data_IF_426603156236
#
_entry.id   IF_426603156236
#
_cell.length_a   1.000
_cell.length_b   1.000
_cell.length_c   1.000
_cell.angle_alpha   90.00
_cell.angle_beta   90.00
_cell.angle_gamma   90.00
#
_symmetry.space_group_name_H-M   'P 1'
#
loop_
_entity.id
_entity.type
_entity.pdbx_description
1 polymer ?
#
# COMPACT_ATOMS: atom_id res chain seq x y z
N UNK A 1 -29.66 1.83 11.37
CA UNK A 1 -28.90 1.75 11.43
C UNK A 1 -28.25 1.44 11.19
N UNK A 2 -28.18 0.84 11.56
CA UNK A 2 -27.41 0.46 11.12
C UNK A 2 -26.54 1.07 10.58
N UNK A 3 -26.01 0.52 11.30
CA UNK A 3 -25.01 0.76 10.62
C UNK A 3 -23.95 0.26 10.63
N UNK A 4 -23.95 -0.03 10.28
CA UNK A 4 -22.94 -0.57 9.59
C UNK A 4 -21.70 -0.07 10.22
N UNK A 5 -20.66 -0.62 10.30
CA UNK A 5 -19.62 0.22 10.27
C UNK A 5 -19.12 0.76 9.20
N UNK A 6 -18.72 2.04 9.52
CA UNK A 6 -18.14 3.06 8.17
C UNK A 6 -17.13 2.59 7.51
N UNK A 7 -15.87 1.08 7.89
CA UNK A 7 -15.28 1.03 7.16
C UNK A 7 -15.44 -0.25 6.17
N UNK A 8 -16.78 -0.65 6.60
CA UNK A 8 -16.79 -1.96 5.92
C UNK A 8 -17.52 -1.83 4.51
N UNK A 9 -18.37 -1.16 4.72
CA UNK A 9 -19.31 -1.32 3.63
C UNK A 9 -19.36 0.05 2.86
N UNK A 10 -19.03 1.30 3.01
CA UNK A 10 -18.63 2.37 3.12
C UNK A 10 -17.78 3.10 2.07
N UNK A 11 -16.49 2.16 2.33
CA UNK A 11 -15.19 2.77 1.38
C UNK A 11 -15.08 1.99 0.36
N UNK A 12 -14.75 3.00 -0.59
CA UNK A 12 -14.72 2.37 -2.00
C UNK A 12 -13.44 0.99 -1.96
N UNK A 13 -13.44 0.10 -3.13
CA UNK A 13 -13.18 -0.74 -2.89
C UNK A 13 -11.15 -0.64 -3.49
N UNK A 14 -10.74 0.58 -3.94
CA UNK A 14 -9.34 0.78 -3.99
C UNK A 14 -8.85 1.73 -2.86
N UNK A 15 -9.98 1.96 -2.01
CA UNK A 15 -9.35 2.17 -0.72
C UNK A 15 -9.19 1.00 0.45
N UNK A 16 -9.84 0.15 0.78
CA UNK A 16 -9.98 -1.06 1.08
C UNK A 16 -8.45 -1.84 0.67
N UNK A 17 -8.55 -2.09 -0.77
CA UNK A 17 -7.13 -2.76 -1.12
C UNK A 17 -6.00 -1.81 -0.70
N UNK A 18 -5.72 -0.68 -0.81
CA UNK A 18 -4.53 0.36 -0.18
C UNK A 18 -4.63 -0.07 1.05
N UNK A 19 -5.40 -0.19 2.44
CA UNK A 19 -5.36 -0.38 3.54
C UNK A 19 -4.71 -1.82 3.50
N UNK A 20 -5.67 -2.42 3.11
CA UNK A 20 -4.56 -4.06 2.71
C UNK A 20 -3.28 -4.00 2.93
N UNK A 21 -3.08 -3.70 1.53
CA UNK A 21 -1.45 -3.70 0.66
C UNK A 21 -1.09 -2.90 1.99
N UNK A 22 -1.06 -1.70 2.77
CA UNK A 22 -0.33 -1.04 3.67
C UNK A 22 -0.12 -1.82 4.84
N UNK A 23 -1.04 -2.61 5.37
CA UNK A 23 -0.78 -3.18 6.19
C UNK A 23 0.32 -4.67 6.43
N UNK A 24 0.31 -4.97 5.08
CA UNK A 24 1.10 -6.12 5.02
C UNK A 24 2.44 -5.07 4.93
N UNK A 25 2.27 -4.02 4.10
CA UNK A 25 4.03 -3.42 4.10
C UNK A 25 4.37 -3.22 5.77
N UNK A 26 2.92 -2.75 6.68
CA UNK A 26 3.58 -1.66 7.82
C UNK A 26 4.15 -3.43 8.70
N UNK A 27 3.42 -4.69 8.28
CA UNK A 27 3.52 -5.70 9.13
C UNK A 27 4.88 -6.38 8.64
N UNK A 28 5.83 -6.12 7.77
CA UNK A 28 6.54 -5.79 7.42
C UNK A 28 7.23 -7.70 6.25
N UNK A 29 5.65 -7.72 6.39
CA UNK A 29 5.13 -8.84 5.04
C UNK A 29 5.63 -8.81 3.75
N UNK A 30 6.00 -7.24 3.20
CA UNK A 30 6.20 -6.40 2.14
C UNK A 30 7.46 -5.51 3.03
N UNK A 31 8.90 -6.28 2.57
CA UNK A 31 9.96 -5.54 2.66
C UNK A 31 10.56 -4.79 2.05
N UNK A 32 11.17 -3.51 1.94
CA UNK A 32 11.59 -2.26 1.77
C UNK A 32 12.28 -2.93 0.54
N UNK A 33 12.16 -2.30 -0.72
CA UNK A 33 13.05 -2.59 -1.82
C UNK A 33 12.63 -3.86 -2.37
N UNK A 34 11.69 -4.26 -1.98
CA UNK A 34 10.68 -5.44 -2.94
C UNK A 34 9.55 -5.13 -3.76
N UNK A 35 9.43 -5.86 -4.78
CA UNK A 35 8.76 -5.79 -6.08
C UNK A 35 7.54 -6.02 -5.68
N UNK A 36 6.23 -5.37 -5.95
CA UNK A 36 4.78 -5.81 -5.94
C UNK A 36 4.88 -6.36 -7.25
N UNK A 37 3.73 -7.93 -7.08
CA UNK A 37 3.33 -8.43 -8.09
C UNK A 37 2.68 -6.93 -9.07
N UNK A 38 2.87 -8.19 -10.17
CA UNK A 38 1.96 -6.86 -11.68
C UNK A 38 0.71 -6.23 -11.40
N UNK A 39 0.50 -5.04 -11.32
CA UNK A 39 -1.17 -4.96 -11.52
C UNK A 39 -1.84 -5.88 -11.62
N UNK A 40 -1.86 -6.42 -13.02
CA UNK A 40 -2.84 -7.29 -13.48
C UNK A 40 -2.92 -8.40 -12.09
N UNK A 41 -1.98 -9.24 -12.36
CA UNK A 41 -1.98 -10.17 -10.97
C UNK A 41 -2.81 -9.61 -9.75
N UNK A 42 -2.45 -8.48 -9.19
CA UNK A 42 -2.97 -7.90 -7.93
C UNK A 42 -4.48 -7.87 -8.19
N UNK A 43 -5.21 -7.10 -9.42
CA UNK A 43 -6.55 -7.42 -9.47
C UNK A 43 -7.07 -8.86 -9.35
N UNK A 44 -6.37 -9.26 -10.27
CA UNK A 44 -7.22 -10.77 -10.06
C UNK A 44 -6.95 -11.18 -8.76
N UNK A 45 -6.21 -11.20 -7.94
CA UNK A 45 -5.71 -11.38 -6.38
C UNK A 45 -6.91 -10.67 -5.50
N UNK A 46 -7.59 -9.59 -6.11
CA UNK A 46 -8.46 -8.87 -5.33
C UNK A 46 -9.66 -8.97 -5.59
N UNK A 47 -9.66 -9.31 -6.68
CA UNK A 47 -11.38 -9.39 -7.79
C UNK A 47 -11.77 -8.22 -7.89
N UNK A 48 -10.46 -7.62 -8.50
CA UNK A 48 -10.91 -6.15 -9.01
C UNK A 48 -10.93 -5.67 -10.26
N UNK A 49 -10.80 -5.07 -11.02
CA UNK A 49 -10.50 -3.90 -12.56
C UNK A 49 -9.12 -3.85 -11.94
N UNK A 50 -8.28 -4.33 -12.92
CA UNK A 50 -7.13 -3.28 -13.08
C UNK A 50 -7.47 -1.81 -12.65
N UNK A 51 -7.94 -1.13 -13.45
CA UNK A 51 -7.98 0.40 -12.93
C UNK A 51 -8.45 0.79 -11.40
N UNK A 52 -9.30 -0.24 -11.34
CA UNK A 52 -9.19 0.02 -9.69
C UNK A 52 -7.67 -0.27 -8.92
N UNK A 53 -7.41 -1.55 -9.19
CA UNK A 53 -6.22 -1.47 -8.52
C UNK A 53 -4.96 0.16 -8.57
N UNK A 54 -5.13 0.25 -9.73
CA UNK A 54 -3.98 0.92 -9.83
C UNK A 54 -4.50 2.31 -8.84
N UNK A 55 -5.65 2.39 -8.83
CA UNK A 55 -6.25 3.63 -7.62
C UNK A 55 -5.68 3.49 -6.57
N UNK A 56 -6.09 2.42 -5.81
CA UNK A 56 -5.30 2.22 -4.66
C UNK A 56 -4.00 2.15 -4.61
N UNK A 57 -2.63 1.88 -5.76
CA UNK A 57 -1.86 1.92 -5.64
C UNK A 57 -1.10 3.38 -5.70
N UNK A 58 -1.93 4.04 -6.46
CA UNK A 58 -1.58 5.50 -6.74
C UNK A 58 -1.98 6.29 -4.96
N UNK A 59 -2.75 5.82 -4.40
CA UNK A 59 -2.73 6.15 -3.15
C UNK A 59 -1.52 5.52 -2.14
N UNK A 60 -0.94 4.44 -2.41
CA UNK A 60 0.15 3.97 -1.63
C UNK A 60 1.31 4.68 -2.02
N UNK A 61 1.53 5.38 -3.32
CA UNK A 61 2.25 6.31 -3.74
C UNK A 61 2.35 7.10 -2.99
N UNK A 62 0.76 7.98 -2.53
CA UNK A 62 1.21 8.97 -1.97
C UNK A 62 1.35 8.61 -0.37
N UNK A 63 1.43 7.89 -0.30
CA UNK A 63 1.90 8.02 1.49
C UNK A 63 3.33 7.02 1.54
N UNK A 64 4.38 7.32 0.54
CA UNK A 64 5.35 6.79 0.11
C UNK A 64 5.68 5.54 0.84
N UNK A 65 4.83 5.01 0.45
CA UNK A 65 4.96 3.23 1.13
C UNK A 65 5.50 2.49 0.09
N UNK A 66 5.32 2.86 -1.62
CA UNK A 66 5.92 2.35 -2.59
C UNK A 66 6.01 2.93 -3.81
N UNK A 67 7.04 2.98 -4.39
CA UNK A 67 7.45 3.88 -5.63
C UNK A 67 7.35 3.12 -6.80
N UNK A 68 6.85 3.61 -8.01
CA UNK A 68 7.01 3.21 -9.33
C UNK A 68 8.39 3.45 -9.81
N UNK A 69 8.87 2.29 -10.06
CA UNK A 69 10.21 2.68 -11.45
C UNK A 69 9.93 2.33 -12.70
N UNK A 70 10.32 2.74 -13.38
CA UNK A 70 10.52 3.23 -14.87
C UNK A 70 10.79 1.97 -15.64
N UNK A 71 9.35 1.34 -15.74
CA UNK A 71 9.35 0.05 -17.02
C UNK A 71 9.44 -1.36 -15.82
N UNK A 72 9.59 -1.08 -14.73
CA UNK A 72 9.25 -1.98 -14.32
C UNK A 72 8.19 -2.81 -12.69
N UNK A 73 7.47 -1.92 -12.83
CA UNK A 73 6.93 -1.56 -12.04
C UNK A 73 6.68 -0.90 -10.23
N UNK A 74 6.42 -1.55 -9.57
CA UNK A 74 6.23 -0.93 -8.02
C UNK A 74 7.16 -1.58 -7.12
N UNK A 75 7.92 -0.54 -6.40
CA UNK A 75 8.55 -1.60 -5.58
C UNK A 75 8.39 -0.86 -3.76
N UNK A 76 8.77 -1.36 -2.95
CA UNK A 76 8.16 -1.14 -1.27
C UNK A 76 9.67 -0.47 -0.94
N UNK A 77 8.84 1.11 -0.65
CA UNK A 77 9.72 2.46 -0.29
C UNK A 77 9.95 2.50 1.07
N UNK A 78 8.60 1.75 1.82
CA UNK A 78 8.49 2.13 3.10
C UNK A 78 9.28 0.83 4.06
N UNK A 79 10.35 1.28 5.11
CA UNK A 79 10.36 -0.03 6.58
C UNK A 79 10.01 0.51 7.77
N UNK A 80 9.58 -0.53 8.17
CA UNK A 80 8.98 -0.59 9.57
C UNK A 80 10.21 0.12 10.69
N UNK A 81 11.76 -0.42 10.15
CA UNK A 81 12.96 -0.61 10.85
C UNK A 81 13.48 0.87 10.62
N UNK A 82 13.42 0.90 9.11
CA UNK A 82 14.19 2.28 8.82
C UNK A 82 13.60 3.51 9.13
N UNK A 83 12.17 3.38 9.38
CA UNK A 83 11.35 4.44 9.61
C UNK A 83 11.77 4.46 11.22
N UNK A 84 11.96 3.57 12.34
CA UNK A 84 12.06 3.66 13.50
C UNK A 84 13.41 4.78 13.48
N UNK A 85 14.29 3.94 13.26
CA UNK A 85 15.14 4.65 12.36
C UNK A 85 15.98 6.06 12.83
N UNK A 86 14.58 6.34 11.14
CA UNK A 86 14.60 8.04 11.13
C UNK A 86 14.12 8.46 11.68
N UNK A 87 13.09 8.36 12.32
CA UNK A 87 12.16 9.18 13.22
C UNK A 87 13.31 9.41 14.67
N UNK A 88 14.20 8.41 15.02
CA UNK A 88 15.28 7.94 15.97
C UNK A 88 15.94 9.79 15.66
N UNK A 89 16.42 9.39 14.63
CA UNK A 89 17.70 10.09 14.05
C UNK A 89 16.99 12.00 14.33
N UNK A 90 16.14 12.13 13.57
CA UNK A 90 15.21 13.07 13.44
C UNK A 90 15.12 13.96 14.60
N UNK A 91 14.77 13.06 15.95
CA UNK A 91 14.38 13.50 17.00
C UNK A 91 15.64 14.28 17.82
N UNK A 92 16.74 13.91 17.58
CA UNK A 92 17.97 13.70 17.67
C UNK A 92 18.19 15.48 17.11
N UNK A 93 17.87 16.16 15.58
CA UNK A 93 17.97 16.86 14.86
C UNK A 93 16.97 18.19 15.42
#
# INVERSE_FOLDING_TARGET
>A
MTQTPPHSGSLPAYVQISEAIARRIHAGQLLGGERLPTERKMAAEFGVAVGTLRKALQMLQKQDLIQPKHGSGNYVTFSPQASNLYSFFRLES
#
